data_IF_494414119448
#
_entry.id   IF_494414119448
#
_cell.length_a   1.000
_cell.length_b   1.000
_cell.length_c   1.000
_cell.angle_alpha   90.00
_cell.angle_beta   90.00
_cell.angle_gamma   90.00
#
_symmetry.space_group_name_H-M   'P 1'
#
loop_
_entity.id
_entity.type
_entity.pdbx_description
1 polymer ?
#
# COMPACT_ATOMS: atom_id res chain seq x y z
N UNK A 1 17.70 -13.65 26.17
CA UNK A 1 16.45 -13.74 26.09
C UNK A 1 16.22 -12.80 25.72
N UNK A 2 15.68 -12.88 24.41
CA UNK A 2 14.85 -12.02 23.70
C UNK A 2 13.00 -12.20 24.18
N UNK A 3 12.56 -11.50 24.86
CA UNK A 3 11.40 -10.80 25.06
C UNK A 3 11.02 -10.13 24.10
N UNK A 4 9.86 -10.97 23.21
CA UNK A 4 9.00 -11.06 21.93
C UNK A 4 7.86 -9.90 22.53
N UNK A 5 8.45 -8.67 22.49
CA UNK A 5 7.35 -7.26 23.38
C UNK A 5 6.54 -7.31 22.60
N UNK A 6 5.23 -8.41 22.34
CA UNK A 6 4.05 -8.15 21.71
C UNK A 6 3.18 -6.55 21.63
N UNK A 7 3.30 -6.44 20.52
CA UNK A 7 2.52 -4.88 20.35
C UNK A 7 3.64 -3.54 20.46
N UNK A 8 4.70 -3.78 20.20
CA UNK A 8 5.56 -2.59 19.72
C UNK A 8 4.93 -1.74 18.35
N UNK A 9 4.68 -0.61 18.31
CA UNK A 9 4.34 -0.05 17.58
C UNK A 9 4.61 1.11 16.85
N UNK A 10 4.97 2.13 15.99
CA UNK A 10 5.25 3.33 15.67
C UNK A 10 4.17 4.61 15.11
N UNK A 11 4.28 5.94 16.39
CA UNK A 11 3.56 6.81 15.77
C UNK A 11 3.75 7.47 14.70
N UNK A 12 2.90 7.96 13.73
CA UNK A 12 3.38 8.30 12.09
C UNK A 12 3.49 10.09 12.87
N UNK A 13 4.41 10.19 12.21
CA UNK A 13 4.68 11.71 12.04
C UNK A 13 3.60 12.65 11.37
N UNK A 14 3.37 13.96 11.32
CA UNK A 14 1.98 14.76 10.41
C UNK A 14 2.01 14.30 9.21
N UNK A 15 3.80 14.05 8.48
CA UNK A 15 3.13 13.74 7.34
C UNK A 15 3.11 12.39 6.56
N UNK A 16 3.13 11.55 7.89
CA UNK A 16 3.08 10.57 7.39
C UNK A 16 1.06 10.39 7.57
N UNK A 17 0.68 11.01 8.21
CA UNK A 17 -0.79 11.02 8.77
C UNK A 17 -1.66 11.42 7.23
N UNK A 18 -0.87 12.52 6.43
CA UNK A 18 -1.89 13.50 5.69
C UNK A 18 -2.73 12.44 4.64
N UNK A 19 -3.92 12.65 5.03
CA UNK A 19 -5.35 11.82 4.35
C UNK A 19 -4.80 10.56 4.51
N UNK A 20 -4.51 10.17 6.35
CA UNK A 20 -4.89 8.61 6.45
C UNK A 20 -5.65 8.91 7.64
N UNK A 21 -6.09 7.50 8.20
CA UNK A 21 -6.99 7.45 9.18
C UNK A 21 -6.09 6.66 10.29
N UNK A 22 -5.58 5.82 10.39
CA UNK A 22 -4.38 5.43 11.80
C UNK A 22 -2.98 6.15 11.46
N UNK A 23 -3.17 6.07 12.72
CA UNK A 23 -1.37 6.92 13.07
C UNK A 23 -0.40 5.94 13.85
N UNK A 24 -0.69 4.89 13.47
CA UNK A 24 0.14 3.96 14.02
C UNK A 24 0.16 2.84 13.00
N UNK A 25 1.79 2.36 12.85
CA UNK A 25 2.47 1.06 12.20
C UNK A 25 2.99 -0.03 13.25
N UNK A 26 2.49 -1.03 12.84
CA UNK A 26 2.71 -2.37 13.76
C UNK A 26 4.20 -2.67 13.57
N UNK A 27 5.27 -3.07 14.58
CA UNK A 27 6.07 -3.38 14.49
C UNK A 27 6.32 -4.70 14.84
N UNK A 28 6.10 -5.87 14.11
CA UNK A 28 6.18 -7.03 14.28
C UNK A 28 7.74 -7.95 14.48
N UNK A 29 7.50 -8.76 14.86
CA UNK A 29 9.05 -9.41 14.63
C UNK A 29 10.25 -9.21 15.19
N UNK A 30 11.15 -7.92 15.00
CA UNK A 30 11.94 -7.45 15.13
C UNK A 30 12.05 -6.29 14.92
N UNK A 31 12.46 -5.49 15.75
CA UNK A 31 12.87 -3.95 15.47
C UNK A 31 14.45 -3.30 15.66
N UNK A 32 14.54 -2.75 14.61
CA UNK A 32 16.18 -2.10 14.29
C UNK A 32 15.74 -0.51 14.13
N UNK A 33 16.94 0.33 15.38
CA UNK A 33 16.82 1.37 15.20
C UNK A 33 17.40 1.80 13.75
N UNK A 34 16.57 2.91 13.69
CA UNK A 34 17.47 3.89 12.62
C UNK A 34 18.09 4.96 12.72
N UNK A 35 18.96 5.67 12.09
CA UNK A 35 19.78 6.60 12.37
C UNK A 35 20.03 7.23 10.71
N UNK A 36 19.90 8.54 11.05
CA UNK A 36 20.06 9.79 9.92
C UNK A 36 21.08 10.14 9.74
N UNK A 37 22.35 9.66 9.11
CA UNK A 37 23.41 10.27 9.30
C UNK A 37 23.36 11.45 8.85
N UNK A 38 25.15 12.60 9.63
CA UNK A 38 25.33 13.84 9.32
C UNK A 38 25.06 13.79 7.94
N UNK A 39 24.70 15.55 7.85
CA UNK A 39 24.55 15.46 6.20
C UNK A 39 23.50 14.50 5.05
N UNK A 40 22.62 14.42 5.61
CA UNK A 40 21.53 13.74 4.87
C UNK A 40 20.00 14.48 4.95
N UNK A 41 20.40 15.69 4.49
CA UNK A 41 19.97 16.90 4.61
C UNK A 41 18.46 16.57 4.11
N UNK A 42 17.96 15.74 3.08
CA UNK A 42 16.68 14.95 2.30
C UNK A 42 16.06 13.87 2.81
N UNK A 43 16.79 13.29 4.42
CA UNK A 43 16.26 12.30 4.89
C UNK A 43 14.74 12.83 6.11
N UNK A 44 14.46 12.59 6.20
CA UNK A 44 13.32 12.30 7.01
C UNK A 44 12.58 11.49 7.84
N UNK A 45 12.45 11.00 9.26
CA UNK A 45 11.66 10.60 10.33
C UNK A 45 10.27 10.92 9.93
N UNK A 46 9.47 9.34 9.34
CA UNK A 46 7.98 9.61 9.11
C UNK A 46 7.24 8.67 10.45
N UNK A 47 8.03 8.02 11.39
CA UNK A 47 7.58 7.37 12.60
C UNK A 47 8.51 6.93 13.41
N UNK A 48 7.83 7.14 14.62
CA UNK A 48 9.12 6.90 15.62
C UNK A 48 8.66 5.47 16.94
N UNK A 49 8.91 4.94 17.14
CA UNK A 49 8.55 3.74 18.14
C UNK A 49 8.10 5.20 19.61
N UNK A 50 6.70 3.67 19.45
CA UNK A 50 5.96 4.45 21.06
C UNK A 50 6.52 3.73 22.22
N UNK A 51 7.48 2.91 22.24
CA UNK A 51 7.33 2.33 23.56
C UNK A 51 8.81 1.23 23.84
N UNK A 52 8.75 0.92 24.41
CA UNK A 52 10.21 0.20 25.16
C UNK A 52 11.45 0.51 25.33
N UNK A 53 12.31 0.06 24.91
CA UNK A 53 13.85 0.40 24.72
C UNK A 53 13.67 1.38 23.78
N UNK A 54 12.98 1.64 22.66
CA UNK A 54 13.16 1.76 21.22
C UNK A 54 12.36 3.60 21.08
N UNK A 55 11.82 3.59 22.43
CA UNK A 55 10.81 4.89 22.42
C UNK A 55 11.25 5.92 22.41
N UNK A 56 10.60 6.62 21.17
CA UNK A 56 11.27 7.92 20.39
C UNK A 56 12.40 7.77 19.39
N UNK A 57 13.09 6.44 18.83
CA UNK A 57 14.28 6.54 18.21
C UNK A 57 13.14 6.18 16.68
N UNK A 58 13.56 6.24 15.93
CA UNK A 58 13.06 6.29 14.26
C UNK A 58 12.49 5.22 13.89
N UNK A 59 11.63 4.77 13.96
CA UNK A 59 11.53 3.53 13.08
C UNK A 59 10.65 3.43 11.42
N UNK A 60 10.26 4.57 10.87
CA UNK A 60 10.10 4.86 9.53
C UNK A 60 10.87 5.90 9.13
N UNK A 61 12.05 5.78 7.81
CA UNK A 61 12.54 6.94 7.42
C UNK A 61 12.56 6.74 6.00
N UNK A 62 12.09 8.27 5.55
CA UNK A 62 12.01 8.37 4.02
C UNK A 62 13.57 9.20 3.44
N UNK A 63 13.99 8.49 2.71
CA UNK A 63 15.31 9.17 1.66
C UNK A 63 14.96 9.87 0.40
N UNK A 64 15.58 10.66 0.12
CA UNK A 64 15.28 10.97 -1.65
C UNK A 64 16.71 10.69 -2.00
N UNK A 65 16.86 10.54 -3.47
CA UNK A 65 17.79 10.14 -3.82
C UNK A 65 17.60 10.49 -5.75
N UNK A 66 18.10 11.53 -5.82
CA UNK A 66 17.82 11.95 -7.36
C UNK A 66 16.46 11.94 -7.90
N UNK A 67 15.88 11.20 -8.33
CA UNK A 67 14.46 11.55 -8.77
C UNK A 67 13.42 10.61 -8.08
N UNK A 68 13.89 9.86 -7.38
CA UNK A 68 13.45 8.38 -6.72
C UNK A 68 13.51 9.04 -4.88
N UNK A 69 12.52 7.50 -4.62
CA UNK A 69 12.22 8.23 -3.16
C UNK A 69 12.98 6.72 -2.09
N UNK A 70 12.84 6.30 -1.03
CA UNK A 70 13.16 5.18 -0.43
C UNK A 70 12.69 5.26 1.03
N UNK A 71 11.82 4.63 1.31
CA UNK A 71 10.77 4.15 2.57
C UNK A 71 12.04 2.83 2.94
N UNK A 72 12.84 3.08 4.18
CA UNK A 72 12.96 2.57 4.88
C UNK A 72 12.55 2.11 6.44
N UNK A 73 12.05 0.74 6.81
CA UNK A 73 11.04 0.56 8.07
C UNK A 73 12.22 -0.45 8.58
N UNK A 74 12.15 0.02 10.01
CA UNK A 74 12.88 -0.76 10.96
C UNK A 74 12.41 -2.00 11.24
N UNK A 75 11.17 -2.43 11.07
CA UNK A 75 10.50 -3.93 11.54
C UNK A 75 9.86 -4.63 10.25
N UNK A 76 9.71 -5.66 10.21
CA UNK A 76 8.93 -6.50 9.18
C UNK A 76 7.77 -5.67 8.90
N UNK A 77 7.58 -6.24 7.35
CA UNK A 77 5.62 -5.44 6.85
C UNK A 77 4.78 -6.41 7.08
N UNK A 78 3.31 -5.24 7.92
CA UNK A 78 2.47 -6.12 8.24
C UNK A 78 1.75 -5.75 6.74
N UNK A 79 0.51 -6.00 6.75
CA UNK A 79 -0.66 -6.01 5.82
C UNK A 79 -1.03 -4.75 6.02
N UNK A 80 -1.09 -3.98 6.97
CA UNK A 80 -1.38 -2.72 8.04
C UNK A 80 -0.46 -1.89 7.03
N UNK A 81 0.94 -2.32 7.65
CA UNK A 81 2.09 -1.46 7.18
C UNK A 81 1.97 -1.05 5.62
N UNK A 82 1.86 -1.83 5.00
CA UNK A 82 1.86 -2.26 3.04
C UNK A 82 1.31 -1.20 2.71
N UNK A 83 -0.24 -0.98 3.56
CA UNK A 83 -1.25 -0.20 3.01
C UNK A 83 -1.41 1.18 3.26
N UNK A 84 -0.69 1.52 4.54
CA UNK A 84 -0.31 3.06 5.19
C UNK A 84 0.91 3.25 3.99
N UNK A 85 1.88 2.73 3.47
CA UNK A 85 3.12 2.97 3.24
C UNK A 85 2.67 3.43 1.81
N UNK A 86 1.72 2.53 1.17
CA UNK A 86 1.13 2.13 -0.55
C UNK A 86 0.44 3.30 -0.93
N UNK A 87 -0.52 3.84 0.61
CA UNK A 87 -1.05 5.23 0.25
C UNK A 87 -0.10 6.63 0.21
N UNK A 88 0.82 6.26 0.98
CA UNK A 88 1.60 7.48 1.21
C UNK A 88 2.56 7.49 0.11
N UNK A 89 2.71 6.59 -0.60
CA UNK A 89 3.55 6.48 -2.07
C UNK A 89 2.41 7.10 -3.26
N UNK A 90 1.33 6.85 -3.16
CA UNK A 90 0.20 7.57 -3.73
C UNK A 90 0.19 5.96 -5.10
N UNK A 91 0.49 4.83 -4.78
CA UNK A 91 0.32 3.25 -4.93
C UNK A 91 -0.81 2.59 -5.19
N UNK A 92 -1.53 3.56 -4.14
CA UNK A 92 -3.13 2.34 -4.21
C UNK A 92 -3.92 2.53 -5.62
N UNK A 93 -4.24 1.76 -5.72
CA UNK A 93 -5.38 1.44 -7.09
C UNK A 93 -6.69 2.34 -6.87
N UNK A 94 -6.58 3.58 -7.77
CA UNK A 94 -8.08 4.44 -7.56
C UNK A 94 -9.06 3.91 -8.58
N UNK A 95 -9.19 2.68 -8.63
CA UNK A 95 -9.96 2.17 -10.14
C UNK A 95 -10.66 1.07 -9.15
N UNK A 96 -10.67 0.06 -8.23
CA UNK A 96 -11.34 -0.72 -8.14
C UNK A 96 -10.70 -1.12 -6.72
N UNK A 97 -11.60 -1.75 -5.63
CA UNK A 97 -11.41 -2.37 -4.26
C UNK A 97 -11.82 -3.80 -4.64
N UNK A 98 -10.50 -4.40 -4.02
CA UNK A 98 -10.32 -6.23 -4.19
C UNK A 98 -9.57 -6.26 -3.41
N UNK A 99 -9.87 -8.08 -3.09
CA UNK A 99 -9.18 -9.05 -1.88
C UNK A 99 -7.98 -9.83 -2.62
N UNK A 100 -8.49 -10.72 -3.53
CA UNK A 100 -8.05 -12.07 -3.83
C UNK A 100 -8.03 -11.67 -5.32
N UNK A 101 -7.92 -10.61 -5.50
CA UNK A 101 -7.94 -10.71 -7.45
C UNK A 101 -6.51 -10.26 -7.92
N UNK A 102 -6.13 -10.55 -8.89
CA UNK A 102 -4.53 -9.83 -9.55
C UNK A 102 -5.08 -8.91 -10.40
N UNK A 103 -4.57 -7.31 -9.56
CA UNK A 103 -5.19 -6.01 -11.10
C UNK A 103 -3.78 -5.71 -11.71
N UNK A 104 -3.73 -5.54 -12.99
CA UNK A 104 -2.83 -4.97 -13.86
C UNK A 104 -3.42 -3.83 -14.89
N UNK A 105 -2.76 -2.61 -14.38
CA UNK A 105 -2.78 -1.80 -15.18
C UNK A 105 -1.95 -1.35 -16.20
N UNK A 106 -2.81 -0.84 -17.27
CA UNK A 106 -1.69 -0.24 -18.80
C UNK A 106 -2.64 0.37 -19.33
N UNK A 107 -1.86 1.44 -19.69
CA UNK A 107 -2.11 2.90 -20.37
C UNK A 107 -1.71 2.85 -21.75
N UNK A 108 -2.10 3.20 -22.54
CA UNK A 108 -2.34 3.41 -23.97
C UNK A 108 -3.11 4.48 -24.13
N UNK A 109 -2.12 5.82 -25.14
CA UNK A 109 -3.35 6.71 -26.18
C UNK A 109 -3.98 7.60 -24.95
N UNK A 110 -3.51 7.52 -23.68
CA UNK A 110 -4.31 7.95 -23.12
C UNK A 110 -5.49 7.61 -22.13
N UNK A 111 -5.67 6.17 -23.02
CA UNK A 111 -6.27 5.12 -22.42
C UNK A 111 -6.23 4.58 -21.24
N UNK A 112 -6.82 4.20 -20.14
CA UNK A 112 -6.27 3.07 -19.46
C UNK A 112 -7.14 1.93 -19.55
N UNK A 113 -6.15 0.59 -19.36
CA UNK A 113 -6.78 -0.48 -19.43
C UNK A 113 -6.57 -1.35 -18.01
N UNK A 114 -7.30 -1.32 -17.67
CA UNK A 114 -7.64 -2.74 -16.33
C UNK A 114 -7.55 -3.93 -16.49
N UNK A 115 -6.86 -4.88 -15.90
CA UNK A 115 -7.04 -6.38 -15.93
C UNK A 115 -7.25 -6.95 -14.99
N UNK A 116 -8.31 -7.49 -14.81
CA UNK A 116 -8.40 -8.01 -13.27
C UNK A 116 -8.76 -9.71 -13.54
N UNK A 117 -7.96 -10.59 -12.85
CA UNK A 117 -7.30 -11.74 -12.92
C UNK A 117 -7.97 -12.17 -11.20
N UNK A 118 -9.01 -13.26 -11.65
CA UNK A 118 -9.41 -14.18 -10.56
C UNK A 118 -8.85 -15.59 -10.55
N UNK A 119 -7.68 -15.48 -9.44
CA UNK A 119 -6.69 -17.11 -9.70
C UNK A 119 -7.28 -17.90 -8.79
N UNK A 120 -8.57 -17.69 -7.87
CA UNK A 120 -8.79 -18.32 -6.83
C UNK A 120 -9.96 -19.27 -7.44
N UNK A 121 -10.17 -20.71 -6.66
CA UNK A 121 -11.33 -21.55 -6.61
C UNK A 121 -12.31 -21.34 -6.62
N UNK A 122 -12.95 -19.83 -6.02
CA UNK A 122 -14.15 -19.26 -5.77
C UNK A 122 -14.64 -18.23 -6.21
N UNK A 123 -15.25 -17.51 -6.31
CA UNK A 123 -16.35 -16.10 -6.92
C UNK A 123 -15.23 -15.24 -6.07
N UNK A 124 -14.83 -13.98 -6.59
CA UNK A 124 -14.62 -12.82 -5.59
C UNK A 124 -15.33 -12.36 -6.22
N UNK A 125 -15.53 -10.51 -5.64
CA UNK A 125 -16.61 -9.22 -5.97
C UNK A 125 -15.35 -8.26 -5.65
N UNK A 126 -15.73 -7.85 -7.01
CA UNK A 126 -14.30 -6.50 -7.01
C UNK A 126 -15.43 -5.22 -7.21
N UNK A 127 -15.30 -3.91 -6.73
CA UNK A 127 -16.00 -2.88 -6.76
C UNK A 127 -15.48 -1.82 -7.38
N UNK A 128 -15.49 -1.80 -9.04
CA UNK A 128 -14.75 -0.98 -9.72
C UNK A 128 -15.74 0.34 -9.53
N UNK A 129 -14.53 1.42 -9.52
CA UNK A 129 -15.02 2.80 -9.12
C UNK A 129 -15.27 3.65 -9.41
N UNK A 130 -15.40 3.58 -11.17
CA UNK A 130 -16.07 4.61 -12.14
C UNK A 130 -16.67 3.43 -13.10
N UNK A 131 -17.18 4.25 -14.34
CA UNK A 131 -17.65 3.27 -15.38
C UNK A 131 -16.65 2.91 -16.31
N UNK A 132 -16.82 1.85 -16.64
CA UNK A 132 -15.60 1.47 -17.94
C UNK A 132 -16.66 0.43 -18.63
N UNK A 133 -15.59 0.21 -19.64
CA UNK A 133 -16.67 -0.92 -20.81
C UNK A 133 -15.57 -2.11 -21.17
N UNK A 134 -16.16 -3.51 -20.92
CA UNK A 134 -15.73 -4.36 -20.93
C UNK A 134 -15.16 -4.49 -22.30
N UNK A 135 -14.20 -5.31 -22.41
CA UNK A 135 -13.30 -5.23 -24.14
C UNK A 135 -14.01 -6.31 -24.73
N UNK A 136 -14.52 -7.51 -23.83
CA UNK A 136 -14.80 -8.68 -24.50
C UNK A 136 -16.62 -8.33 -24.72
N UNK A 137 -17.24 -7.93 -24.31
CA UNK A 137 -18.72 -7.80 -24.73
C UNK A 137 -18.69 -6.68 -25.10
N UNK A 138 -18.04 -5.66 -24.44
CA UNK A 138 -18.55 -4.00 -25.23
C UNK A 138 -19.34 -3.65 -23.90
N UNK A 139 -19.90 -4.05 -23.02
CA UNK A 139 -21.13 -3.62 -21.62
C UNK A 139 -20.57 -2.83 -21.23
N UNK A 140 -21.08 -1.78 -20.14
CA UNK A 140 -20.90 -0.54 -19.33
C UNK A 140 -20.74 -1.60 -18.07
N UNK A 141 -19.48 -1.47 -17.32
CA UNK A 141 -19.76 -1.84 -15.91
C UNK A 141 -18.64 -0.82 -15.23
N UNK A 142 -19.91 -0.60 -13.27
CA UNK A 142 -19.90 0.14 -12.31
C UNK A 142 -20.13 -0.56 -11.18
N UNK A 143 -19.30 -0.15 -9.81
CA UNK A 143 -19.83 -0.93 -8.97
C UNK A 143 -19.19 -1.88 -8.69
N UNK A 144 -20.26 -3.20 -8.33
CA UNK A 144 -19.52 -4.53 -7.73
C UNK A 144 -20.09 -5.48 -9.45
N UNK A 145 -18.63 -6.31 -9.47
CA UNK A 145 -18.94 -7.27 -10.49
C UNK A 145 -18.38 -8.40 -9.85
N UNK A 146 -19.01 -9.57 -10.02
CA UNK A 146 -18.29 -11.04 -9.74
C UNK A 146 -17.41 -11.59 -10.66
N UNK A 147 -16.56 -11.76 -10.48
CA UNK A 147 -15.47 -12.62 -11.34
C UNK A 147 -15.56 -14.25 -10.58
N UNK A 148 -15.94 -14.95 -11.61
CA UNK A 148 -15.91 -16.38 -11.58
C UNK A 148 -14.65 -16.76 -10.94
N UNK A 149 -14.36 -18.26 -10.92
CA UNK A 149 -12.81 -19.19 -10.54
C UNK A 149 -12.27 -18.83 -12.04
N UNK A 150 -11.15 -18.52 -11.80
CA UNK A 150 -10.29 -18.39 -13.11
C UNK A 150 -10.74 -17.36 -13.95
N UNK A 151 -11.77 -16.44 -13.57
CA UNK A 151 -12.14 -15.23 -15.29
C UNK A 151 -11.16 -14.26 -15.07
N UNK A 152 -11.01 -14.00 -16.31
CA UNK A 152 -10.68 -12.93 -16.57
C UNK A 152 -11.32 -11.67 -16.66
N UNK A 153 -11.50 -10.56 -16.15
CA UNK A 153 -12.16 -9.61 -16.80
C UNK A 153 -10.92 -8.05 -17.51
N UNK A 154 -11.15 -7.90 -18.73
CA UNK A 154 -10.45 -6.73 -19.08
C UNK A 154 -11.45 -5.37 -19.48
N UNK A 155 -11.05 -4.22 -18.46
CA UNK A 155 -11.77 -3.41 -19.02
C UNK A 155 -10.98 -2.34 -19.34
N UNK A 156 -12.04 -1.19 -20.28
CA UNK A 156 -11.46 -0.09 -21.25
C UNK A 156 -12.06 1.28 -20.33
N UNK A 157 -10.91 2.25 -19.30
CA UNK A 157 -11.84 3.51 -19.27
C UNK A 157 -10.84 4.70 -19.67
N UNK A 158 -11.91 5.66 -20.13
CA UNK A 158 -11.55 6.85 -21.02
C UNK A 158 -12.04 7.87 -20.31
#
# INVERSE_FOLDING_TARGET
>A
VHEYDEGICAEAEEELMEGQAESRLEMPLFNDILSIKDGADEAKVLARYDRGYYMGEPALVENRYGKGRVLHLGSCFSEQNLKVLFDYLGLTEPWADYVEVELAVRKKNGVTYLFLLNYMFHEEIITLKKECVDLFTGEKKEGNVTLKPFEVLVVRMD
#
